data_IF_126301380056
#
_entry.id   IF_126301380056
#
_cell.length_a   1.000
_cell.length_b   1.000
_cell.length_c   1.000
_cell.angle_alpha   90.00
_cell.angle_beta   90.00
_cell.angle_gamma   90.00
#
_symmetry.space_group_name_H-M   'P 1'
#
loop_
_entity.id
_entity.type
_entity.pdbx_description
1 polymer ?
#
# COMPACT_ATOMS: atom_id res chain seq x y z
N UNK A 1 8.65 22.22 -11.53
CA UNK A 1 9.29 21.12 -11.64
C UNK A 1 9.03 19.92 -9.82
N UNK A 2 8.53 18.86 -10.26
CA UNK A 2 8.82 18.04 -9.36
C UNK A 2 10.11 18.20 -8.76
N UNK A 3 10.03 17.76 -7.60
CA UNK A 3 11.39 17.43 -7.05
C UNK A 3 11.76 16.22 -6.91
N UNK A 4 13.28 16.18 -6.20
CA UNK A 4 13.94 15.40 -6.99
C UNK A 4 13.36 13.73 -6.27
N UNK A 5 12.86 13.86 -5.04
CA UNK A 5 12.84 12.67 -3.92
C UNK A 5 11.36 12.84 -4.53
N UNK A 6 10.49 13.05 -5.26
CA UNK A 6 9.37 12.83 -5.94
C UNK A 6 9.16 12.43 -7.49
N UNK A 7 10.30 12.80 -8.06
CA UNK A 7 11.06 11.84 -9.27
C UNK A 7 11.51 10.70 -9.21
N UNK A 8 12.53 10.19 -8.01
CA UNK A 8 12.75 8.85 -7.95
C UNK A 8 11.78 8.31 -7.49
N UNK A 9 10.63 8.54 -6.77
CA UNK A 9 9.63 7.94 -6.51
C UNK A 9 8.98 7.39 -7.51
N UNK A 10 8.64 8.30 -8.29
CA UNK A 10 7.92 8.01 -9.49
C UNK A 10 8.58 7.43 -10.62
N UNK A 11 9.56 7.13 -10.49
CA UNK A 11 10.25 5.93 -11.34
C UNK A 11 10.66 4.94 -10.48
N UNK A 12 10.70 4.81 -9.35
CA UNK A 12 10.82 3.73 -8.68
C UNK A 12 9.71 3.12 -8.74
N UNK A 13 8.11 3.67 -8.63
CA UNK A 13 6.92 3.08 -9.05
C UNK A 13 6.92 2.99 -10.19
N UNK A 14 6.84 3.07 -10.98
CA UNK A 14 6.49 2.71 -12.50
C UNK A 14 7.79 1.65 -12.76
N UNK A 15 9.00 1.09 -12.32
CA UNK A 15 10.04 -0.01 -12.83
C UNK A 15 9.18 -0.49 -11.93
N UNK A 16 8.60 -1.09 -10.81
CA UNK A 16 7.91 -1.83 -9.95
C UNK A 16 6.77 -2.73 -10.50
N UNK A 17 6.10 -1.70 -11.10
CA UNK A 17 5.17 -2.03 -11.59
C UNK A 17 5.64 -2.98 -13.12
N UNK A 18 6.20 -2.42 -13.79
CA UNK A 18 6.35 -2.86 -15.16
C UNK A 18 7.14 -4.16 -15.02
N UNK A 19 8.26 -4.29 -14.31
CA UNK A 19 9.48 -5.45 -14.23
C UNK A 19 9.37 -6.13 -12.82
N UNK A 20 8.91 -5.11 -11.80
CA UNK A 20 8.80 -5.90 -10.30
C UNK A 20 9.60 -5.65 -9.50
N UNK A 21 9.63 -5.81 -8.20
CA UNK A 21 10.87 -5.13 -7.15
C UNK A 21 12.33 -6.33 -7.79
N UNK A 22 12.19 -7.40 -6.94
CA UNK A 22 13.31 -7.73 -7.82
C UNK A 22 14.25 -7.84 -8.87
N UNK A 23 13.43 -7.20 -9.82
CA UNK A 23 13.98 -7.27 -11.13
C UNK A 23 14.70 -5.59 -11.31
N UNK A 24 14.30 -4.53 -10.23
CA UNK A 24 14.99 -3.65 -10.31
C UNK A 24 15.93 -2.67 -9.33
N UNK A 25 17.02 -2.56 -10.37
CA UNK A 25 17.88 -2.07 -9.75
C UNK A 25 18.17 -0.61 -9.46
N UNK A 26 19.04 -0.32 -8.26
CA UNK A 26 18.97 1.49 -8.05
C UNK A 26 19.20 2.68 -9.63
N UNK A 27 20.05 1.56 -10.26
CA UNK A 27 21.04 2.41 -11.02
C UNK A 27 19.78 2.75 -12.10
N UNK A 28 18.68 1.39 -12.51
CA UNK A 28 17.85 1.62 -13.10
C UNK A 28 16.64 2.56 -13.06
N UNK A 29 16.26 3.20 -11.91
CA UNK A 29 15.67 4.05 -10.78
C UNK A 29 16.10 5.25 -11.09
N UNK A 30 17.46 5.14 -10.87
CA UNK A 30 18.27 6.74 -11.28
C UNK A 30 18.25 7.09 -12.56
N UNK A 31 18.17 6.21 -13.66
CA UNK A 31 18.48 6.78 -14.97
C UNK A 31 16.94 7.07 -15.41
N UNK A 32 15.97 6.17 -15.17
CA UNK A 32 14.58 6.46 -15.58
C UNK A 32 14.34 7.78 -14.37
N UNK A 33 14.72 8.28 -13.47
CA UNK A 33 14.60 9.21 -12.69
C UNK A 33 15.33 10.42 -13.65
N UNK A 34 16.19 10.70 -13.85
CA UNK A 34 17.58 11.18 -14.71
C UNK A 34 18.15 12.05 -13.27
N UNK A 35 18.57 11.47 -12.43
CA UNK A 35 19.53 11.40 -11.40
C UNK A 35 20.53 10.69 -10.77
N UNK A 36 21.40 11.38 -10.24
CA UNK A 36 22.93 10.05 -9.31
C UNK A 36 22.37 9.64 -8.50
N UNK A 37 22.94 8.12 -8.55
CA UNK A 37 22.83 6.84 -7.62
C UNK A 37 23.06 7.70 -5.79
N UNK A 38 24.43 9.08 -5.51
CA UNK A 38 24.45 9.68 -4.06
C UNK A 38 23.05 9.83 -4.04
N UNK A 39 21.84 10.87 -5.12
CA UNK A 39 20.21 10.90 -4.67
C UNK A 39 19.50 10.25 -3.83
N UNK A 40 20.09 8.97 -4.40
CA UNK A 40 19.20 7.31 -3.67
C UNK A 40 19.57 8.23 -2.32
N UNK A 41 20.97 7.73 -1.64
CA UNK A 41 21.74 7.67 -0.89
C UNK A 41 20.75 9.08 0.19
N UNK A 42 21.33 9.76 -0.28
CA UNK A 42 21.19 10.99 0.13
C UNK A 42 19.28 11.50 0.49
N UNK A 43 18.72 10.71 -0.50
CA UNK A 43 16.83 11.46 0.05
C UNK A 43 16.43 9.66 0.90
N UNK A 44 17.16 8.74 0.63
CA UNK A 44 16.18 7.19 0.70
C UNK A 44 17.14 6.37 1.55
N UNK A 45 18.60 7.01 2.25
CA UNK A 45 19.67 5.88 2.70
C UNK A 45 19.65 4.87 2.19
N UNK A 46 18.66 3.75 1.91
CA UNK A 46 18.57 2.54 1.71
C UNK A 46 17.92 2.27 0.21
N UNK A 47 17.84 0.88 -0.17
CA UNK A 47 17.03 0.24 -1.48
C UNK A 47 15.48 -0.15 -0.56
N UNK A 48 15.46 -0.90 0.30
CA UNK A 48 14.75 -1.06 2.15
C UNK A 48 13.57 0.70 1.87
N UNK A 49 14.24 1.47 2.39
CA UNK A 49 13.39 2.44 2.26
C UNK A 49 12.97 3.13 1.50
N UNK A 50 13.79 3.41 0.19
CA UNK A 50 13.08 3.59 -0.90
C UNK A 50 11.53 2.94 -1.06
N UNK A 51 12.17 1.53 -1.21
CA UNK A 51 11.13 0.64 -1.21
C UNK A 51 9.23 0.93 -0.59
N UNK A 52 9.70 1.18 0.93
CA UNK A 52 8.59 1.38 2.23
C UNK A 52 8.15 2.86 1.27
N UNK A 53 8.82 4.17 1.23
CA UNK A 53 8.27 5.40 0.57
C UNK A 53 7.69 5.34 -0.66
N UNK A 54 7.93 4.14 -1.54
CA UNK A 54 7.07 3.88 -2.27
C UNK A 54 5.24 3.18 -2.06
N UNK A 55 5.59 2.70 -1.03
CA UNK A 55 4.41 1.70 -0.66
C UNK A 55 3.65 2.94 0.38
N UNK A 56 4.57 3.48 0.87
CA UNK A 56 3.51 4.14 2.02
C UNK A 56 2.68 5.15 1.37
N UNK A 57 3.55 5.87 0.25
CA UNK A 57 2.65 6.90 -0.89
C UNK A 57 1.23 6.54 -1.25
N UNK A 58 1.15 5.15 -1.60
CA UNK A 58 -0.35 4.29 -1.90
C UNK A 58 -1.15 4.24 -1.49
N UNK A 59 -0.34 2.82 -0.40
CA UNK A 59 -0.94 2.30 1.05
C UNK A 59 -1.57 3.62 2.00
N UNK A 60 -0.72 4.49 2.77
CA UNK A 60 -1.15 5.11 3.58
C UNK A 60 -2.42 5.60 3.41
N UNK A 61 -2.81 6.39 2.06
CA UNK A 61 -4.14 7.38 2.18
C UNK A 61 -5.48 5.81 2.04
N UNK A 62 -4.73 4.73 1.14
CA UNK A 62 -5.99 3.71 1.19
C UNK A 62 -6.20 2.75 2.79
N UNK A 63 -5.55 2.79 3.50
CA UNK A 63 -5.29 2.28 4.95
C UNK A 63 -5.99 3.54 5.80
N UNK A 64 -5.81 4.62 5.82
CA UNK A 64 -6.53 5.80 6.24
C UNK A 64 -7.42 5.47 6.11
N UNK A 65 -8.20 5.78 4.70
CA UNK A 65 -9.61 5.57 4.05
C UNK A 65 -10.60 4.16 4.54
N UNK A 66 -9.76 2.69 4.98
CA UNK A 66 -10.04 1.63 5.27
C UNK A 66 -10.81 1.88 6.74
N UNK A 67 -9.71 2.49 7.54
CA UNK A 67 -10.03 2.50 8.77
C UNK A 67 -11.22 3.87 9.13
N UNK A 68 -11.31 4.88 8.01
CA UNK A 68 -12.21 5.73 8.67
C UNK A 68 -13.68 4.98 8.50
N UNK A 69 -13.82 4.38 7.16
CA UNK A 69 -15.00 3.16 7.12
C UNK A 69 -14.98 2.02 8.03
N UNK A 70 -14.08 1.85 8.10
CA UNK A 70 -14.31 0.63 9.61
C UNK A 70 -15.09 1.39 10.65
N UNK A 71 -14.44 2.53 11.09
CA UNK A 71 -15.02 3.41 12.25
C UNK A 71 -16.31 3.83 12.10
N UNK A 72 -16.63 4.38 10.88
CA UNK A 72 -17.91 5.38 10.24
C UNK A 72 -18.95 3.58 10.44
N UNK A 73 -18.92 3.14 10.24
CA UNK A 73 -19.51 1.66 10.04
C UNK A 73 -19.63 1.05 11.43
N UNK A 74 -18.55 1.24 12.70
CA UNK A 74 -18.96 0.84 13.91
C UNK A 74 -19.65 2.02 14.78
N UNK A 75 -19.83 3.01 13.63
CA UNK A 75 -20.78 3.90 14.75
C UNK A 75 -21.86 3.91 14.48
N UNK A 76 -22.31 3.57 13.13
CA UNK A 76 -24.04 2.84 12.82
C UNK A 76 -23.81 1.99 13.16
N UNK A 77 -23.60 1.06 13.66
CA UNK A 77 -24.04 -0.31 13.80
C UNK A 77 -24.30 -0.06 15.67
N UNK A 78 -23.42 0.92 15.95
CA UNK A 78 -23.94 1.22 17.46
C UNK A 78 -23.09 0.07 18.40
N UNK A 79 -24.10 -0.87 19.57
CA UNK A 79 -24.07 -2.14 19.96
C UNK A 79 -23.99 -2.94 19.30
N UNK A 80 -24.33 -3.17 18.20
CA UNK A 80 -24.51 -4.17 17.50
C UNK A 80 -23.41 -4.34 16.40
N UNK A 81 -23.35 -6.00 16.04
CA UNK A 81 -21.69 -6.04 14.85
C UNK A 81 -21.60 -5.60 14.16
N UNK A 82 -20.86 -4.77 13.48
CA UNK A 82 -20.81 -4.29 11.94
C UNK A 82 -21.24 -5.84 10.73
N UNK A 83 -21.85 -5.29 10.15
CA UNK A 83 -22.45 -6.73 8.67
C UNK A 83 -21.05 -6.97 7.94
N UNK A 84 -20.89 -8.60 7.87
CA UNK A 84 -19.58 -8.72 7.31
C UNK A 84 -19.74 -8.09 5.68
N UNK A 85 -20.20 -7.78 5.58
CA UNK A 85 -20.55 -6.93 4.07
C UNK A 85 -19.74 -5.63 3.83
N UNK A 86 -20.06 -4.97 5.32
CA UNK A 86 -19.52 -4.01 5.50
C UNK A 86 -18.15 -3.95 5.54
N UNK A 87 -17.62 -5.22 6.54
CA UNK A 87 -16.46 -4.93 6.68
C UNK A 87 -15.41 -5.10 5.60
N UNK A 88 -15.71 -6.24 4.68
CA UNK A 88 -14.82 -6.11 3.59
C UNK A 88 -15.91 -5.40 2.35
N UNK A 89 -16.84 -4.55 2.64
CA UNK A 89 -16.63 -3.35 1.75
C UNK A 89 -15.40 -2.02 2.16
N UNK A 90 -15.48 -1.89 3.20
CA UNK A 90 -14.55 -1.35 3.66
C UNK A 90 -13.31 -1.34 3.49
N UNK A 91 -12.66 -3.24 3.94
CA UNK A 91 -10.93 -3.17 2.76
C UNK A 91 -10.75 -3.12 1.38
N UNK A 92 -12.01 -3.26 0.81
CA UNK A 92 -12.19 -3.42 -0.84
C UNK A 92 -12.41 -2.59 -1.61
N UNK A 93 -12.98 -1.22 -1.14
CA UNK A 93 -13.28 -0.37 -1.49
C UNK A 93 -12.45 0.63 -1.89
N UNK A 94 -11.56 1.05 -0.86
CA UNK A 94 -10.33 2.17 -0.70
C UNK A 94 -9.26 1.65 -2.35
N UNK A 95 -8.80 0.81 -2.29
CA UNK A 95 -7.91 0.86 -3.28
C UNK A 95 -8.95 0.44 -4.89
N UNK A 96 -10.07 0.86 -4.79
CA UNK A 96 -10.51 0.59 -6.20
C UNK A 96 -11.00 2.32 -6.80
N UNK A 97 -10.92 3.07 -5.84
CA UNK A 97 -11.71 4.19 -5.83
C UNK A 97 -10.89 5.71 -5.36
N UNK A 98 -9.43 4.97 -5.39
CA UNK A 98 -8.69 6.22 -4.91
C UNK A 98 -8.03 6.89 -5.71
N UNK A 99 -8.85 7.97 -5.85
CA UNK A 99 -8.61 9.21 -7.21
C UNK A 99 -7.83 9.69 -7.39
N UNK A 100 -6.53 9.96 -6.35
CA UNK A 100 -5.34 10.68 -6.16
C UNK A 100 -4.11 9.12 -7.19
N UNK A 101 -4.35 8.53 -8.13
CA UNK A 101 -3.63 8.07 -9.15
C UNK A 101 -3.61 8.96 -10.14
N UNK A 102 -2.22 9.82 -10.28
CA UNK A 102 -1.72 10.17 -11.40
C UNK A 102 -1.81 9.41 -11.92
N UNK A 103 -2.57 10.30 -13.34
CA UNK A 103 -3.51 9.93 -14.50
C UNK A 103 -3.00 8.63 -14.82
N UNK A 104 -3.30 7.37 -14.96
CA UNK A 104 -3.46 6.45 -15.02
C UNK A 104 -2.84 4.77 -14.07
N UNK A 105 -2.69 5.57 -13.24
CA UNK A 105 -2.25 4.18 -12.14
C UNK A 105 -3.11 3.43 -11.00
N UNK A 106 -4.59 3.28 -11.23
CA UNK A 106 -5.32 2.39 -10.79
C UNK A 106 -4.66 0.47 -10.85
N UNK A 107 -4.30 0.98 -12.46
CA UNK A 107 -4.31 -0.58 -12.54
C UNK A 107 -2.76 -0.82 -11.80
N UNK A 108 -1.74 -0.58 -12.17
CA UNK A 108 -0.31 -0.39 -11.70
C UNK A 108 -0.28 -0.69 -10.26
N UNK A 109 -1.00 -0.13 -9.50
CA UNK A 109 -0.79 -0.59 -7.85
C UNK A 109 -1.54 -1.59 -7.44
N UNK A 110 -2.98 -2.11 -8.71
CA UNK A 110 -3.25 -3.04 -8.37
C UNK A 110 -2.66 -4.62 -8.58
N UNK A 111 -1.94 -4.07 -10.09
CA UNK A 111 -0.45 -5.76 -10.32
C UNK A 111 1.08 -5.57 -9.43
N UNK A 112 0.76 -4.28 -8.67
CA UNK A 112 1.74 -4.06 -7.98
C UNK A 112 1.67 -4.99 -6.82
N UNK A 113 0.34 -5.02 -5.69
CA UNK A 113 0.05 -5.89 -5.08
C UNK A 113 0.03 -7.28 -5.56
N UNK A 114 -0.22 -7.73 -6.50
CA UNK A 114 -0.75 -9.06 -7.49
C UNK A 114 0.79 -9.49 -7.25
N UNK A 115 1.63 -8.92 -8.49
CA UNK A 115 3.37 -9.32 -8.39
C UNK A 115 3.76 -9.31 -6.81
N UNK A 116 3.46 -8.36 -5.48
CA UNK A 116 4.04 -9.03 -4.73
C UNK A 116 3.90 -10.64 -3.83
N UNK A 117 2.38 -10.48 -4.14
CA UNK A 117 2.22 -12.19 -3.78
C UNK A 117 3.19 -12.94 -4.72
N UNK A 118 3.67 -13.12 -5.52
CA UNK A 118 4.28 -13.80 -6.22
C UNK A 118 6.17 -13.23 -5.91
N UNK A 119 6.64 -12.54 -5.26
CA UNK A 119 7.89 -12.09 -5.17
C UNK A 119 8.60 -12.11 -3.83
N UNK A 120 9.73 -12.31 -3.49
CA UNK A 120 10.71 -12.51 -2.75
C UNK A 120 10.45 -12.07 -1.61
N UNK A 121 10.47 -12.86 0.16
CA UNK A 121 10.63 -12.43 1.51
C UNK A 121 11.22 -11.00 1.47
N UNK A 122 11.65 -10.53 1.07
CA UNK A 122 12.33 -8.89 0.80
C UNK A 122 11.15 -7.63 1.23
N UNK A 123 10.40 -8.04 1.05
CA UNK A 123 9.39 -7.03 1.19
C UNK A 123 8.39 -7.48 2.07
N UNK A 124 8.12 -8.83 2.75
CA UNK A 124 6.92 -8.94 3.24
C UNK A 124 7.14 -8.43 5.00
N UNK A 125 7.82 -7.77 5.15
CA UNK A 125 7.74 -7.23 6.63
C UNK A 125 7.70 -5.45 6.56
N UNK A 126 8.17 -5.44 5.43
CA UNK A 126 7.41 -3.80 5.10
C UNK A 126 6.02 -3.93 5.05
N UNK A 127 5.60 -4.84 4.32
CA UNK A 127 4.07 -4.53 4.09
C UNK A 127 3.45 -4.99 5.46
N UNK A 128 3.85 -5.80 6.19
CA UNK A 128 3.07 -6.22 7.33
C UNK A 128 3.20 -4.84 8.36
N UNK A 129 3.90 -4.02 8.33
CA UNK A 129 4.28 -3.09 8.65
C UNK A 129 3.24 -1.58 8.36
N UNK A 130 3.17 -1.75 7.00
CA UNK A 130 2.40 -0.43 6.81
C UNK A 130 0.68 -1.41 6.92
N UNK A 131 0.34 -2.43 6.97
CA UNK A 131 -1.15 -2.50 7.26
C UNK A 131 -1.22 -3.09 9.02
N UNK A 132 -0.52 -3.07 9.74
CA UNK A 132 -0.08 -3.42 11.41
C UNK A 132 -1.79 -2.91 11.68
N UNK A 133 -2.20 -2.01 11.55
CA UNK A 133 -3.66 -1.21 12.64
C UNK A 133 -4.57 -2.02 11.51
N UNK A 134 -4.78 -1.75 10.69
CA UNK A 134 -5.53 -1.87 9.68
C UNK A 134 -5.97 -3.75 9.81
N UNK A 135 -5.12 -4.13 9.89
CA UNK A 135 -5.01 -5.94 9.91
C UNK A 135 -5.97 -6.43 11.28
N UNK A 136 -5.31 -5.47 12.41
CA UNK A 136 -6.05 -5.73 13.88
C UNK A 136 -7.18 -5.23 14.06
N UNK A 137 -7.44 -4.42 13.43
CA UNK A 137 -9.02 -3.58 13.30
C UNK A 137 -10.12 -4.08 12.81
N UNK A 138 -9.58 -4.94 11.39
CA UNK A 138 -10.69 -5.87 10.22
C UNK A 138 -10.54 -6.94 11.09
N UNK A 139 -9.66 -7.63 11.87
CA UNK A 139 -10.09 -9.14 12.44
C UNK A 139 -10.55 -8.99 13.44
N UNK A 140 -10.62 -7.78 14.10
CA UNK A 140 -11.37 -7.40 15.76
C UNK A 140 -12.70 -7.86 15.03
N UNK A 141 -12.93 -6.66 13.92
CA UNK A 141 -14.63 -6.86 13.82
C UNK A 141 -14.90 -8.34 13.43
N UNK A 142 -14.10 -8.66 12.45
CA UNK A 142 -14.34 -10.25 11.68
C UNK A 142 -15.24 -11.00 12.19
N UNK A 143 -14.21 -11.07 13.84
CA UNK A 143 -14.87 -12.45 14.80
C UNK A 143 -15.87 -12.09 15.46
N UNK A 144 -16.10 -10.63 15.52
CA UNK A 144 -17.22 -9.99 16.14
C UNK A 144 -18.84 -10.44 15.00
N UNK A 145 -18.62 -10.48 13.84
CA UNK A 145 -19.47 -10.90 12.99
C UNK A 145 -19.71 -12.29 12.79
N UNK A 146 -18.47 -12.97 12.98
CA UNK A 146 -18.81 -14.54 12.57
C UNK A 146 -18.23 -15.36 14.02
N UNK A 147 -18.83 -15.42 15.14
CA UNK A 147 -18.73 -15.65 16.44
C UNK A 147 -18.58 -16.80 16.39
N UNK A 148 -18.94 -17.91 15.47
CA UNK A 148 -19.10 -19.34 14.91
C UNK A 148 -17.66 -20.07 14.71
N UNK A 149 -16.66 -19.32 13.85
CA UNK A 149 -15.71 -19.93 13.37
C UNK A 149 -14.19 -19.07 14.07
N UNK A 150 -14.55 -18.94 14.76
CA UNK A 150 -12.71 -18.72 15.91
C UNK A 150 -12.58 -19.65 16.29
N UNK A 151 -12.08 -20.82 15.77
CA UNK A 151 -11.21 -22.46 16.22
C UNK A 151 -9.68 -21.69 15.63
#
# INVERSE_FOLDING_TARGET
>A
MKDTKTRILNAAEKLFSEQGIGATSLRSITAEAGVNLASIHYHFGSRENLILRVFERRLGPINAERLNLLNEFGQRAGNSAIPLEKIIEAFIRPPLFCEDAIDDLPASFVQLIGRMHSEPKETQHLLMSLFGDVITSFIAELKKALPEQSE
#
